data_IF_050505516876
#
_entry.id   IF_050505516876
#
_cell.length_a   1.000
_cell.length_b   1.000
_cell.length_c   1.000
_cell.angle_alpha   90.00
_cell.angle_beta   90.00
_cell.angle_gamma   90.00
#
_symmetry.space_group_name_H-M   'P 1'
#
loop_
_entity.id
_entity.type
_entity.pdbx_description
1 polymer ?
#
# COMPACT_ATOMS: atom_id res chain seq x y z
N UNK A 1 8.30 14.90 -13.70
CA UNK A 1 7.99 13.66 -12.59
C UNK A 1 9.24 13.07 -12.13
N UNK A 2 9.36 13.22 -11.20
CA UNK A 2 10.38 12.10 -10.03
C UNK A 2 10.19 10.75 -10.03
N UNK A 3 11.12 9.98 -10.43
CA UNK A 3 11.10 8.65 -9.85
C UNK A 3 10.39 8.64 -8.76
N UNK A 4 10.10 7.91 -7.98
CA UNK A 4 9.93 7.26 -6.45
C UNK A 4 11.04 6.68 -5.87
N UNK A 5 11.77 5.47 -6.85
CA UNK A 5 12.92 4.97 -5.96
C UNK A 5 14.37 5.63 -6.24
N UNK A 6 14.24 6.86 -6.87
CA UNK A 6 14.98 7.82 -6.75
C UNK A 6 15.24 9.11 -5.69
N UNK A 7 14.16 9.32 -5.44
CA UNK A 7 13.84 9.62 -4.52
C UNK A 7 13.97 9.26 -2.59
N UNK A 8 14.26 8.12 -3.00
CA UNK A 8 14.78 7.28 -1.94
C UNK A 8 16.31 7.90 -1.36
N UNK A 9 16.65 7.81 -0.18
CA UNK A 9 18.20 7.46 0.56
C UNK A 9 19.01 6.57 0.02
N UNK A 10 19.99 6.65 -0.29
CA UNK A 10 20.59 5.12 -0.54
C UNK A 10 21.22 4.39 0.59
N UNK A 11 20.63 4.06 1.87
CA UNK A 11 19.95 2.97 2.82
C UNK A 11 18.41 2.74 2.25
N UNK A 12 17.44 3.16 1.84
CA UNK A 12 16.43 3.19 1.30
C UNK A 12 16.11 2.00 0.05
N UNK A 13 17.41 2.76 -0.98
CA UNK A 13 17.65 1.68 -2.18
C UNK A 13 17.91 0.44 -1.78
N UNK A 14 19.27 0.06 -0.95
CA UNK A 14 19.73 -0.93 -0.49
C UNK A 14 18.51 -2.18 0.11
N UNK A 15 17.62 -1.59 0.82
CA UNK A 15 16.94 -2.16 1.56
C UNK A 15 15.58 -2.56 0.33
N UNK A 16 15.53 -1.51 -0.83
CA UNK A 16 14.16 -2.02 -1.80
C UNK A 16 15.05 -2.57 -2.55
N UNK A 17 16.43 -3.09 -2.51
CA UNK A 17 17.07 -4.03 -3.62
C UNK A 17 17.18 -5.17 -2.88
N UNK A 18 17.24 -5.34 -1.44
CA UNK A 18 16.96 -6.47 -0.44
C UNK A 18 15.54 -7.09 -0.83
N UNK A 19 14.76 -6.09 -0.65
CA UNK A 19 13.46 -6.47 -0.62
C UNK A 19 12.86 -7.43 -2.00
N UNK A 20 13.27 -6.80 -3.06
CA UNK A 20 13.20 -7.75 -4.41
C UNK A 20 13.76 -8.82 -4.34
N UNK A 21 15.04 -9.05 -3.75
CA UNK A 21 15.38 -10.44 -3.72
C UNK A 21 15.04 -11.61 -2.76
N UNK A 22 14.34 -11.19 -1.94
CA UNK A 22 13.89 -11.80 -0.89
C UNK A 22 12.77 -12.34 -1.38
N UNK A 23 11.55 -11.44 -1.63
CA UNK A 23 10.42 -11.36 -2.29
C UNK A 23 10.62 -12.21 -3.66
N UNK A 24 11.55 -12.26 -4.65
CA UNK A 24 12.02 -13.56 -5.66
C UNK A 24 12.31 -14.76 -4.86
N UNK A 25 13.27 -14.55 -3.84
CA UNK A 25 13.57 -15.93 -3.50
C UNK A 25 12.21 -16.33 -2.52
N UNK A 26 11.50 -15.85 -2.24
CA UNK A 26 10.28 -16.38 -0.97
C UNK A 26 8.98 -16.95 -1.94
N UNK A 27 8.79 -16.29 -3.29
CA UNK A 27 7.53 -16.61 -4.27
C UNK A 27 8.07 -17.70 -5.40
N UNK A 28 9.09 -18.57 -5.19
CA UNK A 28 9.31 -20.10 -5.70
C UNK A 28 8.44 -20.76 -4.75
N UNK A 29 8.18 -20.59 -3.91
CA UNK A 29 7.62 -21.59 -2.74
C UNK A 29 6.06 -21.21 -2.43
N UNK A 30 6.22 -19.81 -1.98
CA UNK A 30 4.99 -19.25 -1.25
C UNK A 30 3.49 -18.27 -2.10
N UNK A 31 3.83 -18.51 -3.49
CA UNK A 31 3.10 -17.29 -4.74
C UNK A 31 2.78 -16.09 -4.02
N UNK A 32 3.51 -15.40 -3.73
CA UNK A 32 3.46 -13.90 -3.07
C UNK A 32 3.26 -13.14 -4.46
N UNK A 33 3.36 -12.98 -5.28
CA UNK A 33 3.12 -12.80 -6.68
C UNK A 33 2.83 -13.53 -7.78
N UNK A 34 2.32 -12.68 -8.71
CA UNK A 34 2.24 -14.03 -10.07
C UNK A 34 3.51 -14.27 -10.81
N UNK A 35 3.75 -14.92 -11.06
CA UNK A 35 5.15 -15.76 -11.48
C UNK A 35 5.54 -15.12 -12.41
N UNK A 36 4.44 -14.57 -13.68
CA UNK A 36 4.55 -13.86 -15.25
C UNK A 36 5.50 -12.65 -14.63
N UNK A 37 5.42 -11.93 -13.40
CA UNK A 37 5.45 -10.53 -13.04
C UNK A 37 6.86 -10.67 -12.48
N UNK A 38 7.33 -11.80 -11.96
CA UNK A 38 8.63 -11.58 -11.52
C UNK A 38 10.14 -11.23 -12.20
N UNK A 39 10.16 -11.30 -13.63
CA UNK A 39 10.99 -10.95 -14.23
C UNK A 39 11.49 -9.43 -14.33
N UNK A 40 9.95 -8.80 -14.15
CA UNK A 40 10.16 -7.17 -13.81
C UNK A 40 9.87 -6.23 -12.71
N UNK A 41 9.79 -7.21 -11.71
CA UNK A 41 9.56 -7.07 -10.66
C UNK A 41 9.61 -5.61 -9.99
N UNK A 42 10.91 -5.50 -10.30
CA UNK A 42 10.82 -3.55 -10.13
C UNK A 42 10.03 -2.85 -10.22
N UNK A 43 10.01 -3.13 -11.90
CA UNK A 43 8.67 -2.07 -12.37
C UNK A 43 7.37 -2.31 -12.19
N UNK A 44 7.05 -3.67 -12.02
CA UNK A 44 5.53 -3.66 -12.02
C UNK A 44 5.22 -4.09 -10.18
N UNK A 45 5.73 -4.12 -9.72
CA UNK A 45 5.79 -4.38 -7.98
C UNK A 45 6.05 -3.10 -7.10
N UNK A 46 7.47 -2.81 -7.39
CA UNK A 46 8.14 -1.65 -6.54
C UNK A 46 7.73 -0.84 -6.72
N UNK A 47 8.25 -0.19 -8.06
CA UNK A 47 7.82 1.21 -8.67
C UNK A 47 6.51 1.43 -8.20
N UNK A 48 4.97 0.58 -8.64
CA UNK A 48 3.90 0.53 -8.76
C UNK A 48 3.29 0.56 -7.08
N UNK A 49 4.22 0.29 -6.30
CA UNK A 49 3.65 0.48 -4.98
C UNK A 49 3.80 1.55 -4.20
N UNK A 50 5.38 2.32 -5.35
CA UNK A 50 5.76 3.50 -4.66
C UNK A 50 5.31 4.92 -5.39
N UNK A 51 4.20 4.10 -6.34
CA UNK A 51 3.21 5.10 -6.48
C UNK A 51 2.39 6.05 -5.62
N UNK A 52 2.33 4.96 -4.30
CA UNK A 52 1.91 6.17 -3.17
C UNK A 52 2.88 6.99 -2.26
N UNK A 53 4.21 6.60 -2.71
CA UNK A 53 4.80 7.99 -2.23
C UNK A 53 5.09 9.22 -3.18
N UNK A 54 4.45 9.05 -3.89
CA UNK A 54 4.46 10.80 -4.53
C UNK A 54 3.99 11.49 -3.83
N UNK A 55 2.92 11.52 -2.87
CA UNK A 55 2.36 12.21 -1.17
C UNK A 55 3.25 11.91 -0.26
N UNK A 56 3.47 12.85 0.45
CA UNK A 56 4.18 12.11 2.09
C UNK A 56 2.72 11.33 2.66
N UNK A 57 3.33 10.02 3.52
CA UNK A 57 2.41 10.20 4.42
C UNK A 57 3.10 10.82 5.97
N UNK A 58 1.75 11.40 6.70
CA UNK A 58 2.20 11.52 7.88
C UNK A 58 2.87 10.94 8.87
N UNK A 59 4.06 11.76 9.34
CA UNK A 59 4.57 11.04 10.67
C UNK A 59 3.51 10.72 11.73
N UNK A 60 4.58 9.17 11.98
CA UNK A 60 3.28 9.24 13.36
C UNK A 60 1.78 8.13 13.55
N UNK A 61 1.42 8.61 11.64
CA UNK A 61 0.28 7.83 11.70
C UNK A 61 0.44 6.23 11.58
N UNK A 62 -0.72 5.67 11.52
CA UNK A 62 -1.10 4.46 11.38
C UNK A 62 -1.68 3.97 10.35
N UNK A 63 -0.70 3.81 8.98
CA UNK A 63 -1.39 3.16 8.04
C UNK A 63 -1.73 1.39 7.93
N UNK A 64 -2.77 1.15 7.72
CA UNK A 64 -3.18 -0.48 7.30
C UNK A 64 -3.18 -0.86 5.75
N UNK A 65 -2.65 -2.16 5.26
CA UNK A 65 -2.85 -2.59 4.41
C UNK A 65 -3.59 -3.80 4.40
N UNK A 66 -5.14 -3.35 3.78
CA UNK A 66 -5.46 -4.42 3.35
C UNK A 66 -5.42 -5.23 2.30
N UNK A 67 -5.35 -6.66 2.65
CA UNK A 67 -4.88 -7.86 1.58
C UNK A 67 -3.26 -7.64 0.73
N UNK A 68 -2.35 -7.52 2.23
CA UNK A 68 -1.19 -6.84 2.09
C UNK A 68 -0.16 -7.74 1.22
N UNK A 69 -1.03 -9.27 1.23
CA UNK A 69 -0.41 -10.23 0.49
C UNK A 69 1.11 -10.65 0.59
N UNK A 70 2.03 -10.53 -0.23
CA UNK A 70 3.22 -10.65 -0.17
C UNK A 70 4.29 -9.08 0.36
N UNK A 71 3.24 -7.90 0.99
CA UNK A 71 3.66 -6.98 1.47
C UNK A 71 3.95 -5.74 0.89
N UNK A 72 2.92 -6.18 -0.08
CA UNK A 72 2.94 -5.07 -1.60
C UNK A 72 1.89 -4.16 -1.12
N UNK A 73 1.27 -3.02 -0.88
CA UNK A 73 2.82 -1.71 -1.31
C UNK A 73 3.22 -1.48 0.19
N UNK A 74 2.63 -2.58 1.34
CA UNK A 74 2.82 -2.47 2.69
C UNK A 74 4.64 -2.08 2.92
N UNK A 75 5.45 -3.15 2.32
CA UNK A 75 7.29 -2.99 2.69
C UNK A 75 7.60 -2.15 1.65
N UNK A 76 7.41 -2.27 0.60
CA UNK A 76 7.91 -0.57 -0.24
C UNK A 76 7.57 0.55 0.76
N UNK A 77 6.28 0.71 1.40
CA UNK A 77 6.20 2.07 1.71
C UNK A 77 6.71 2.23 3.25
N UNK A 78 6.69 1.04 3.98
CA UNK A 78 7.47 0.92 5.09
C UNK A 78 9.17 1.31 5.18
N UNK A 79 9.63 1.02 4.13
CA UNK A 79 11.12 1.43 3.84
C UNK A 79 10.89 3.12 3.50
N UNK A 80 10.09 3.22 2.39
CA UNK A 80 10.03 5.08 2.27
C UNK A 80 9.66 5.72 3.22
N UNK A 81 8.88 5.26 4.14
CA UNK A 81 8.11 6.62 5.03
C UNK A 81 8.27 6.17 6.76
N UNK A 82 10.03 6.17 7.06
CA UNK A 82 10.29 5.01 8.09
C UNK A 82 9.59 6.09 9.84
N UNK A 83 9.16 6.96 9.93
CA UNK A 83 8.67 7.94 10.91
C UNK A 83 7.06 7.47 11.07
N UNK A 84 6.36 6.28 9.64
CA UNK A 84 5.12 6.00 9.56
C UNK A 84 5.15 4.71 10.25
N UNK A 85 3.96 4.17 10.95
CA UNK A 85 3.40 3.22 11.51
C UNK A 85 2.79 2.52 10.54
N UNK A 86 3.11 1.11 10.16
CA UNK A 86 2.38 0.16 9.06
C UNK A 86 2.18 -1.12 9.62
N UNK A 87 0.70 -1.59 9.43
CA UNK A 87 0.07 -2.98 9.55
C UNK A 87 -0.29 -3.83 8.51
N UNK A 88 0.41 -4.81 7.87
CA UNK A 88 0.17 -5.75 7.18
C UNK A 88 -1.02 -6.50 7.37
N UNK A 89 -1.79 -6.65 7.13
CA UNK A 89 -3.13 -7.68 6.88
C UNK A 89 -3.65 -8.46 5.49
N UNK A 90 -3.53 -9.49 5.94
CA UNK A 90 -4.27 -10.99 5.18
C UNK A 90 -4.36 -12.08 5.48
N UNK A 91 -5.63 -12.67 5.15
CA UNK A 91 -5.90 -13.72 5.99
C UNK A 91 -4.99 -15.29 5.56
N UNK A 92 -3.82 -15.14 4.87
CA UNK A 92 -3.45 -16.13 4.25
C UNK A 92 -2.49 -15.94 5.18
N UNK A 93 -2.08 -17.11 6.29
CA UNK A 93 -1.14 -17.00 7.09
C UNK A 93 0.74 -17.27 6.76
N UNK A 94 0.74 -18.13 5.65
CA UNK A 94 1.96 -18.09 5.72
C UNK A 94 2.53 -16.79 4.28
N UNK A 95 1.95 -16.37 3.80
CA UNK A 95 2.20 -14.77 3.29
C UNK A 95 2.44 -13.89 4.31
N UNK A 96 1.99 -13.90 5.83
CA UNK A 96 2.04 -12.82 6.69
C UNK A 96 3.14 -13.24 7.28
N UNK A 97 3.56 -15.02 7.68
CA UNK A 97 4.92 -15.16 7.93
C UNK A 97 5.97 -14.54 7.12
N UNK A 98 5.86 -14.47 5.74
CA UNK A 98 6.90 -13.75 4.83
C UNK A 98 6.99 -12.28 5.17
N UNK A 99 6.39 -11.55 4.96
CA UNK A 99 6.36 -9.92 5.45
C UNK A 99 7.08 -10.10 7.22
N UNK A 100 6.70 -10.65 8.20
CA UNK A 100 7.74 -10.64 9.04
C UNK A 100 8.60 -10.95 9.00
N UNK A 101 8.96 -11.64 8.14
CA UNK A 101 10.30 -12.36 7.78
C UNK A 101 11.45 -11.09 6.88
N UNK A 102 10.67 -10.29 6.03
CA UNK A 102 10.95 -9.03 5.58
C UNK A 102 10.94 -8.45 6.33
N UNK A 103 10.61 -7.72 6.96
CA UNK A 103 10.57 -7.05 8.57
C UNK A 103 11.60 -6.86 8.94
N UNK A 104 12.02 -7.81 9.43
CA UNK A 104 13.51 -8.39 10.37
C UNK A 104 13.86 -8.26 9.94
N UNK A 105 14.36 -8.74 8.26
CA UNK A 105 15.36 -8.77 7.52
C UNK A 105 15.63 -7.51 7.09
N UNK A 106 15.34 -6.70 6.96
CA UNK A 106 15.34 -4.96 6.52
C UNK A 106 15.58 -3.96 7.69
N UNK A 107 15.37 -4.96 8.77
CA UNK A 107 15.59 -3.82 9.97
C UNK A 107 14.33 -2.75 9.88
N UNK A 108 12.66 -3.31 9.51
CA UNK A 108 11.73 -2.46 9.42
C UNK A 108 11.08 -2.40 10.91
N UNK A 109 11.31 -1.53 11.82
CA UNK A 109 10.90 -1.20 13.40
C UNK A 109 9.28 -0.65 13.00
N UNK A 110 8.94 -0.41 11.86
CA UNK A 110 7.47 0.28 11.93
C UNK A 110 6.69 -0.46 10.83
N UNK A 111 6.95 -1.73 10.54
CA UNK A 111 5.94 -2.82 10.02
C UNK A 111 6.06 -3.72 10.70
N UNK A 112 4.45 -3.70 11.22
CA UNK A 112 3.39 -5.12 12.21
C UNK A 112 2.87 -5.56 11.22
N UNK A 113 2.25 -6.60 11.72
CA UNK A 113 1.04 -7.44 10.96
C UNK A 113 0.38 -8.23 11.76
N UNK A 114 -0.82 -8.23 11.05
CA UNK A 114 -2.28 -8.77 11.75
C UNK A 114 -2.61 -9.98 10.29
N UNK A 115 -2.97 -10.93 11.07
CA UNK A 115 -3.14 -12.41 10.36
C UNK A 115 -4.70 -12.71 10.85
N UNK A 116 -5.50 -12.06 10.07
CA UNK A 116 -6.70 -12.86 9.77
C UNK A 116 -7.79 -11.70 8.81
N UNK A 117 -9.01 -12.07 8.47
CA UNK A 117 -9.43 -11.60 7.90
C UNK A 117 -10.08 -9.94 7.51
N UNK A 118 -9.81 -9.58 6.94
CA UNK A 118 -10.13 -7.47 7.28
C UNK A 118 -11.64 -7.59 8.22
N UNK A 119 -12.29 -7.82 7.56
CA UNK A 119 -13.77 -8.13 8.52
C UNK A 119 -13.64 -8.25 9.79
N UNK A 120 -12.61 -9.10 10.45
CA UNK A 120 -12.53 -9.50 12.15
C UNK A 120 -10.76 -8.33 12.63
N UNK A 121 -10.56 -7.24 11.91
CA UNK A 121 -9.54 -6.57 12.41
C UNK A 121 -9.56 -5.93 13.52
N UNK A 122 -9.11 -6.01 14.36
CA UNK A 122 -9.00 -5.28 16.01
C UNK A 122 -7.65 -4.79 16.04
N UNK A 123 -6.72 -5.00 15.25
CA UNK A 123 -5.12 -4.31 15.87
C UNK A 123 -5.24 -2.74 15.68
N UNK A 124 -4.45 -2.29 15.40
CA UNK A 124 -4.06 -0.65 15.91
C UNK A 124 -5.04 0.02 14.94
N UNK A 125 -5.40 0.62 15.15
CA UNK A 125 -6.56 2.06 14.78
C UNK A 125 -6.03 3.13 13.53
N UNK A 126 -5.82 2.70 12.74
CA UNK A 126 -5.58 3.59 11.64
C UNK A 126 -6.18 4.50 11.20
N UNK A 127 -5.21 5.78 10.69
CA UNK A 127 -5.31 7.18 10.22
C UNK A 127 -5.89 7.34 8.91
N UNK A 128 -4.99 6.14 8.12
CA UNK A 128 -5.43 5.69 6.93
C UNK A 128 -5.15 4.36 6.53
N UNK A 129 -6.08 3.95 5.12
CA UNK A 129 -5.46 2.62 4.69
C UNK A 129 -5.33 2.81 3.20
N UNK A 130 -4.15 1.54 2.77
CA UNK A 130 -4.08 1.31 1.21
C UNK A 130 -4.61 0.02 1.12
N UNK A 131 -4.53 0.15 0.00
CA UNK A 131 -4.91 -1.59 -0.72
C UNK A 131 -4.64 -2.23 -2.04
N UNK A 132 -3.51 -2.81 -2.99
CA UNK A 132 -3.39 -3.22 -4.06
C UNK A 132 -4.42 -4.43 -4.73
N UNK A 133 -5.25 -4.04 -5.67
CA UNK A 133 -5.81 -5.17 -6.14
C UNK A 133 -6.27 -6.54 -5.45
N UNK A 134 -7.36 -6.47 -3.90
CA UNK A 134 -7.24 -6.86 -3.43
C UNK A 134 -9.01 -7.22 -3.45
N UNK A 135 -10.05 -6.18 -3.44
CA UNK A 135 -11.12 -6.31 -3.30
C UNK A 135 -11.95 -4.91 -3.93
N UNK A 136 -13.00 -5.14 -4.73
CA UNK A 136 -13.78 -3.42 -4.97
C UNK A 136 -13.95 -2.33 -4.27
N UNK A 137 -14.04 -1.16 -4.17
CA UNK A 137 -13.36 -0.38 -3.61
C UNK A 137 -14.89 0.11 -2.52
N UNK A 138 -15.76 -0.27 -3.17
CA UNK A 138 -16.58 -0.37 -1.97
C UNK A 138 -16.55 -1.57 -0.73
N UNK A 139 -16.12 -2.88 -1.08
CA UNK A 139 -15.35 -3.71 0.15
C UNK A 139 -14.55 -3.12 1.02
N UNK A 140 -13.74 -2.69 -0.06
CA UNK A 140 -12.16 -2.35 0.52
C UNK A 140 -13.06 -0.72 2.07
N UNK A 141 -13.47 0.69 1.31
CA UNK A 141 -14.15 1.16 2.12
C UNK A 141 -15.09 0.50 3.32
N UNK A 142 -15.75 -0.43 3.00
CA UNK A 142 -16.35 -0.84 4.25
C UNK A 142 -15.66 -1.34 5.09
N UNK A 143 -14.44 -2.16 5.30
CA UNK A 143 -13.11 -2.49 6.03
C UNK A 143 -12.86 -1.01 7.10
N UNK A 144 -12.28 -0.01 5.72
CA UNK A 144 -11.46 0.91 6.19
C UNK A 144 -12.71 1.93 7.15
N UNK A 145 -13.94 2.21 6.64
CA UNK A 145 -14.39 3.25 7.95
C UNK A 145 -15.13 2.86 9.08
N UNK A 146 -14.89 1.25 8.89
CA UNK A 146 -15.56 1.35 10.63
C UNK A 146 -14.47 1.24 11.18
N UNK A 147 -12.72 1.28 11.05
CA UNK A 147 -11.75 1.01 11.84
C UNK A 147 -10.81 2.68 11.96
N UNK A 148 -10.93 3.20 11.39
CA UNK A 148 -10.38 4.58 11.11
C UNK A 148 -10.69 5.74 12.30
N UNK A 149 -9.95 6.18 12.83
CA UNK A 149 -10.09 7.15 13.90
C UNK A 149 -9.45 8.54 13.48
N UNK A 150 -9.53 9.63 13.96
CA UNK A 150 -9.03 10.74 13.56
C UNK A 150 -7.79 11.37 13.61
N UNK A 151 -7.12 12.37 13.00
CA UNK A 151 -6.17 12.99 13.01
C UNK A 151 -5.94 14.23 13.77
N UNK A 152 -5.93 13.70 14.80
CA UNK A 152 -5.72 15.76 15.64
C UNK A 152 -4.10 16.90 15.30
N UNK A 153 -3.43 15.90 14.40
CA UNK A 153 -1.73 16.57 14.35
C UNK A 153 -1.68 18.10 13.00
N UNK A 154 -1.43 18.35 13.17
CA UNK A 154 -0.36 19.45 12.18
C UNK A 154 -0.56 18.41 11.18
N UNK A 155 -0.63 19.01 9.45
CA UNK A 155 -0.22 18.16 8.27
C UNK A 155 0.60 18.86 7.07
N UNK A 156 0.91 18.18 6.44
CA UNK A 156 1.60 19.17 5.55
C UNK A 156 1.14 19.32 4.42
N UNK A 157 0.67 20.34 3.75
CA UNK A 157 -0.42 20.60 2.50
C UNK A 157 -0.14 19.64 1.50
N UNK A 158 0.88 18.76 1.32
CA UNK A 158 1.78 17.86 0.46
C UNK A 158 1.19 16.04 1.02
N UNK A 159 0.82 16.57 2.09
CA UNK A 159 0.47 14.84 2.38
C UNK A 159 -0.85 14.36 2.00
N UNK A 160 -1.00 12.78 2.23
CA UNK A 160 -2.03 12.37 2.45
C UNK A 160 -3.22 12.62 3.17
N UNK A 161 -4.19 13.06 2.96
CA UNK A 161 -5.19 13.12 4.13
C UNK A 161 -5.61 12.20 4.89
N UNK A 162 -5.56 12.30 6.40
CA UNK A 162 -6.03 11.17 7.07
C UNK A 162 -7.04 11.00 6.87
N UNK A 163 -8.22 9.77 7.32
CA UNK A 163 -9.48 9.40 6.71
C UNK A 163 -9.75 8.81 5.10
N UNK A 164 -8.78 8.68 4.98
CA UNK A 164 -8.51 7.92 3.19
C UNK A 164 -8.16 6.70 3.31
N UNK A 165 -8.88 6.39 2.40
CA UNK A 165 -8.55 5.01 1.56
C UNK A 165 -7.56 4.98 0.03
N UNK A 166 -6.59 4.75 0.09
CA UNK A 166 -5.56 4.98 -1.08
C UNK A 166 -5.60 3.50 -2.00
N UNK A 167 -6.07 3.20 -2.67
CA UNK A 167 -5.85 1.95 -3.81
C UNK A 167 -4.86 2.12 -4.93
N UNK A 168 -4.36 1.30 -5.45
CA UNK A 168 -3.89 0.80 -6.66
C UNK A 168 -4.67 -0.05 -7.47
N UNK A 169 -4.94 0.51 -8.58
CA UNK A 169 -5.90 -0.38 -9.18
C UNK A 169 -5.78 -0.22 -10.93
N UNK A 170 -6.24 -0.85 -11.85
CA UNK A 170 -6.03 -1.15 -12.97
C UNK A 170 -7.75 -1.48 -13.77
N UNK A 171 -7.60 -0.84 -14.71
CA UNK A 171 -9.08 -0.57 -15.38
C UNK A 171 -9.90 0.39 -15.38
N UNK A 172 -11.26 0.28 -15.92
CA UNK A 172 -12.43 1.61 -15.73
C UNK A 172 -12.93 1.01 -14.43
N UNK A 173 -13.03 1.88 -13.59
CA UNK A 173 -13.85 1.92 -12.25
C UNK A 173 -14.71 2.78 -11.92
N UNK A 174 -15.72 3.12 -13.05
CA UNK A 174 -17.08 3.62 -12.89
C UNK A 174 -17.76 2.86 -12.34
N UNK A 175 -17.88 1.93 -12.45
CA UNK A 175 -18.92 0.86 -11.57
C UNK A 175 -18.66 0.85 -9.94
N UNK A 176 -17.19 0.63 -9.89
CA UNK A 176 -16.92 0.38 -8.74
C UNK A 176 -17.06 1.60 -7.58
N UNK A 177 -16.76 2.93 -8.52
CA UNK A 177 -16.96 4.33 -7.80
C UNK A 177 -18.51 4.54 -7.67
N UNK A 178 -19.12 4.46 -8.89
CA UNK A 178 -20.70 4.10 -8.61
C UNK A 178 -21.36 3.48 -7.40
N UNK A 179 -20.73 2.15 -6.87
CA UNK A 179 -21.10 1.36 -5.93
C UNK A 179 -20.64 1.87 -4.52
N UNK A 180 -19.92 2.65 -4.40
CA UNK A 180 -19.64 3.48 -3.58
C UNK A 180 -20.67 4.39 -2.15
N UNK A 181 -20.96 3.93 -0.81
CA UNK A 181 -21.86 4.75 -0.08
C UNK A 181 -21.76 6.36 -0.68
N UNK A 182 -23.25 7.10 -0.46
CA UNK A 182 -23.41 7.94 -0.43
C UNK A 182 -22.22 9.18 0.65
N UNK A 183 -22.21 10.31 0.00
CA UNK A 183 -21.20 11.10 0.86
C UNK A 183 -19.54 11.22 1.06
N UNK A 184 -19.19 10.16 -0.24
CA UNK A 184 -17.51 9.53 -1.00
C UNK A 184 -17.22 10.77 -1.69
N UNK A 185 -16.22 11.11 -1.41
CA UNK A 185 -15.44 11.47 -2.92
C UNK A 185 -14.40 10.45 -3.13
N UNK A 186 -13.97 10.61 -4.47
CA UNK A 186 -13.10 9.63 -4.98
C UNK A 186 -12.43 10.07 -5.94
N UNK A 187 -10.93 10.66 -6.02
CA UNK A 187 -10.01 10.90 -6.72
C UNK A 187 -9.49 9.97 -7.17
N UNK A 188 -9.04 10.05 -8.77
CA UNK A 188 -8.51 8.85 -9.52
C UNK A 188 -7.30 9.86 -10.56
N UNK A 189 -5.97 8.87 -10.49
CA UNK A 189 -4.51 9.86 -10.77
C UNK A 189 -4.45 8.15 -12.08
N UNK A 190 -4.17 8.64 -12.94
CA UNK A 190 -3.12 8.04 -14.03
C UNK A 190 -2.12 7.61 -13.31
N UNK A 191 -1.71 6.40 -13.26
CA UNK A 191 -0.54 6.41 -12.73
C UNK A 191 0.63 6.80 -13.55
N UNK A 192 -0.06 7.22 -14.98
CA UNK A 192 1.52 7.52 -16.13
C UNK A 192 1.78 8.90 -15.65
N UNK A 193 0.55 9.70 -15.24
CA UNK A 193 1.27 10.68 -14.41
C UNK A 193 2.61 10.94 -13.38
N UNK A 194 2.46 9.71 -12.92
CA UNK A 194 3.16 9.55 -11.58
C UNK A 194 4.75 9.02 -11.85
N UNK A 195 4.37 8.12 -12.68
CA UNK A 195 5.52 6.94 -13.12
C UNK A 195 5.82 6.94 -14.19
N UNK A 196 5.04 8.14 -15.57
CA UNK A 196 5.19 8.33 -16.73
C UNK A 196 4.61 6.92 -17.70
N UNK A 197 4.78 6.72 -19.19
CA UNK A 197 3.98 6.10 -19.63
C UNK A 197 4.26 4.51 -19.91
N UNK A 198 4.61 3.80 -18.79
CA UNK A 198 4.97 2.39 -18.69
C UNK A 198 3.74 2.02 -17.88
N UNK A 199 3.03 2.17 -17.66
CA UNK A 199 1.79 2.26 -16.25
C UNK A 199 0.14 2.12 -17.34
N UNK A 200 0.06 2.05 -18.48
CA UNK A 200 -1.53 1.97 -19.30
C UNK A 200 -2.39 1.87 -18.06
N UNK A 201 -3.62 2.10 -18.33
CA UNK A 201 -4.81 1.81 -17.48
C UNK A 201 -4.31 1.22 -15.72
N UNK A 202 -3.35 1.77 -15.26
CA UNK A 202 -3.15 1.74 -13.95
C UNK A 202 -3.33 3.07 -13.38
N UNK A 203 -4.57 3.05 -12.10
CA UNK A 203 -4.61 4.37 -11.41
C UNK A 203 -4.41 3.73 -10.02
N UNK A 204 -4.02 5.06 -9.39
CA UNK A 204 -4.23 5.44 -7.75
C UNK A 204 -5.45 6.09 -7.78
N UNK A 205 -5.97 5.73 -6.55
CA UNK A 205 -7.60 6.09 -6.15
C UNK A 205 -7.40 6.76 -4.59
N UNK A 206 -7.71 7.67 -3.94
CA UNK A 206 -8.09 8.35 -3.26
C UNK A 206 -9.76 8.33 -2.73
N UNK A 207 -10.20 7.37 -2.15
CA UNK A 207 -11.45 7.57 -1.25
C UNK A 207 -11.27 8.01 -0.33
N UNK A 208 -12.70 8.76 0.09
CA UNK A 208 -12.59 9.87 1.98
C UNK A 208 -14.05 10.61 1.49
N UNK A 209 -14.77 10.89 2.81
CA UNK A 209 -15.25 11.81 3.28
C UNK A 209 -15.37 13.11 2.31
N UNK A 210 -16.87 13.41 1.42
CA UNK A 210 -16.47 15.07 1.12
C UNK A 210 -16.46 15.87 1.66
#
# INVERSE_FOLDING_TARGET
MTDPIAALSERQRQQIEQFAAELARMNRRLNLVAPSTLGDAERVHLRHSLALAHRALPPEATVVDWGAGGGLPTVPLAIAFPETQFVAVDAVGKKMEAVRLFARRLGLDNLSVWHGRAEAYDGPAPHLCVSRATAPLATLWSWTERVLVPWERPLAPEAWAPGSLLTLKGGDLTDEIAALPGGLTTHVTPLAEILGPGYPEKVLTETRPA
#
